data_IF_129048410344
#
_entry.id   IF_129048410344
#
_cell.length_a   1.000
_cell.length_b   1.000
_cell.length_c   1.000
_cell.angle_alpha   90.00
_cell.angle_beta   90.00
_cell.angle_gamma   90.00
#
_symmetry.space_group_name_H-M   'P 1'
#
loop_
_entity.id
_entity.type
_entity.pdbx_description
1 polymer ?
#
# COMPACT_ATOMS: atom_id res chain seq x y z
N UNK A 1 26.88 3.39 -10.37
CA UNK A 1 26.76 2.05 -9.70
C UNK A 1 24.87 1.50 -9.17
N UNK A 2 24.39 0.66 -10.05
CA UNK A 2 23.22 0.50 -9.79
C UNK A 2 22.43 0.87 -8.33
N UNK A 3 21.53 1.67 -8.06
CA UNK A 3 21.22 1.28 -6.77
C UNK A 3 20.84 0.30 -6.42
N UNK A 4 20.03 -0.80 -6.80
CA UNK A 4 20.09 -2.13 -6.91
C UNK A 4 21.06 -2.82 -6.22
N UNK A 5 22.58 -2.78 -5.96
CA UNK A 5 23.61 -3.23 -5.71
C UNK A 5 23.71 -3.05 -4.81
N UNK A 6 23.45 -1.81 -3.82
CA UNK A 6 23.63 -1.04 -2.66
C UNK A 6 22.23 -1.90 -1.71
N UNK A 7 21.33 -2.06 -2.09
CA UNK A 7 20.19 -1.99 -1.22
C UNK A 7 20.70 -3.60 -0.79
N UNK A 8 20.94 -4.57 -1.85
CA UNK A 8 20.92 -6.06 -1.72
C UNK A 8 21.74 -6.69 -1.07
N UNK A 9 23.07 -5.92 -0.39
CA UNK A 9 24.05 -6.01 0.66
C UNK A 9 24.11 -5.49 1.52
N UNK A 10 23.00 -5.10 2.17
CA UNK A 10 22.70 -4.51 3.42
C UNK A 10 22.21 -5.53 4.31
N UNK A 11 21.28 -6.39 3.76
CA UNK A 11 20.76 -7.72 4.41
C UNK A 11 21.16 -8.11 5.30
N UNK A 12 22.85 -8.62 5.02
CA UNK A 12 23.58 -8.90 6.20
C UNK A 12 24.27 -7.85 6.92
N UNK A 13 24.49 -8.13 7.91
CA UNK A 13 25.21 -7.55 9.48
C UNK A 13 24.67 -5.74 9.65
N UNK A 14 24.07 -5.89 11.40
CA UNK A 14 23.77 -5.20 12.04
C UNK A 14 25.40 -4.20 12.06
N UNK A 15 25.23 -3.27 12.33
CA UNK A 15 25.98 -1.88 13.62
C UNK A 15 26.45 -0.86 12.89
N UNK A 16 25.57 0.61 13.32
CA UNK A 16 26.18 1.64 13.23
C UNK A 16 26.19 2.27 14.86
N UNK A 17 27.79 3.10 14.96
CA UNK A 17 27.95 3.77 16.15
C UNK A 17 27.45 5.53 15.87
N UNK A 18 26.65 5.85 17.04
CA UNK A 18 26.28 7.33 17.09
C UNK A 18 27.49 8.42 16.56
N UNK A 19 26.79 9.36 15.89
CA UNK A 19 27.56 10.47 16.21
C UNK A 19 26.73 11.84 16.88
N UNK A 20 27.63 12.18 17.55
CA UNK A 20 27.37 13.74 18.75
C UNK A 20 27.52 14.35 17.64
N UNK A 21 26.40 15.35 17.83
CA UNK A 21 26.57 17.26 17.51
C UNK A 21 27.68 17.72 18.35
N UNK A 22 28.23 18.72 17.56
CA UNK A 22 28.80 19.94 17.93
C UNK A 22 28.48 21.20 17.34
N UNK A 23 28.32 21.95 17.66
CA UNK A 23 27.27 23.67 17.10
C UNK A 23 27.96 24.92 16.46
N UNK A 24 27.77 25.80 15.32
CA UNK A 24 27.69 26.91 15.60
C UNK A 24 29.32 27.68 15.71
N UNK A 25 28.77 28.18 14.64
CA UNK A 25 29.99 29.84 14.30
C UNK A 25 29.28 30.64 13.04
N UNK A 26 28.28 31.67 13.82
CA UNK A 26 27.76 32.46 12.83
C UNK A 26 28.98 33.47 12.32
N UNK A 27 29.12 33.88 11.45
CA UNK A 27 29.66 35.51 10.82
C UNK A 27 29.08 36.01 9.58
N UNK A 28 28.32 36.97 10.00
CA UNK A 28 27.50 38.61 8.75
C UNK A 28 28.74 39.10 8.83
N UNK A 29 28.88 39.73 7.43
CA UNK A 29 28.79 40.96 7.12
C UNK A 29 28.47 41.11 5.67
N UNK A 30 28.13 42.41 4.87
CA UNK A 30 27.32 43.09 3.99
C UNK A 30 27.68 43.45 2.93
N UNK A 31 26.35 43.33 1.87
CA UNK A 31 26.03 44.32 1.22
C UNK A 31 27.21 44.74 0.03
N UNK A 32 26.83 44.09 -1.38
CA UNK A 32 26.30 45.31 -2.58
C UNK A 32 26.88 44.96 -3.38
N UNK A 33 26.07 45.14 -4.70
CA UNK A 33 26.46 45.23 -5.95
C UNK A 33 26.42 44.87 -7.22
N UNK A 34 24.59 44.45 -8.05
CA UNK A 34 24.98 44.23 -9.28
C UNK A 34 25.91 43.90 -10.49
N UNK A 35 26.02 43.00 -11.13
CA UNK A 35 25.94 42.62 -12.71
C UNK A 35 25.69 41.64 -13.34
N UNK A 36 24.89 41.18 -13.98
CA UNK A 36 24.47 40.47 -14.84
C UNK A 36 25.46 39.77 -16.01
N UNK A 37 26.18 38.74 -16.04
CA UNK A 37 26.41 38.24 -17.39
C UNK A 37 26.77 36.44 -17.07
N UNK A 38 26.22 36.19 -18.47
CA UNK A 38 25.79 35.13 -19.12
C UNK A 38 27.01 33.57 -18.44
N UNK A 39 26.32 32.59 -18.67
CA UNK A 39 26.84 31.01 -19.33
C UNK A 39 27.44 30.79 -17.93
N UNK A 40 27.28 30.20 -17.40
CA UNK A 40 27.55 28.28 -17.00
C UNK A 40 26.59 27.30 -17.22
N UNK A 41 27.09 26.75 -17.74
CA UNK A 41 26.93 25.30 -18.17
C UNK A 41 26.52 24.45 -16.59
N UNK A 42 25.17 24.20 -15.97
CA UNK A 42 24.79 23.28 -15.10
C UNK A 42 25.36 22.08 -15.06
N UNK A 43 26.85 21.77 -15.26
CA UNK A 43 27.35 20.54 -14.67
C UNK A 43 26.48 19.90 -13.78
N UNK A 44 25.78 18.72 -14.42
CA UNK A 44 25.04 18.00 -13.58
C UNK A 44 25.78 17.08 -12.52
N UNK A 45 27.07 17.27 -12.13
CA UNK A 45 27.89 16.59 -11.40
C UNK A 45 27.57 16.81 -10.28
N UNK A 46 26.91 17.89 -9.30
CA UNK A 46 27.46 18.18 -8.44
C UNK A 46 26.15 17.80 -7.42
N UNK A 47 25.69 16.80 -7.44
CA UNK A 47 24.62 15.71 -6.38
C UNK A 47 25.90 14.95 -5.45
N UNK A 48 26.03 15.43 -4.67
CA UNK A 48 26.57 15.05 -3.69
C UNK A 48 26.20 13.55 -3.50
N UNK A 49 27.04 12.23 -3.84
CA UNK A 49 27.06 11.13 -3.79
C UNK A 49 27.18 10.83 -2.51
N UNK A 50 26.79 11.32 -1.22
CA UNK A 50 27.07 10.68 -0.35
C UNK A 50 26.35 9.51 0.58
N UNK A 51 25.19 8.80 -0.33
CA UNK A 51 24.66 7.94 -0.24
C UNK A 51 23.39 8.32 1.09
N UNK A 52 23.30 9.09 1.63
CA UNK A 52 22.31 9.98 2.47
C UNK A 52 20.93 9.64 1.79
N UNK A 53 20.73 9.41 0.90
CA UNK A 53 19.26 9.10 0.36
C UNK A 53 19.29 7.70 0.35
N UNK A 54 19.72 6.77 0.04
CA UNK A 54 19.82 5.35 -0.09
C UNK A 54 19.73 4.83 1.14
N UNK A 55 20.81 5.80 2.51
CA UNK A 55 20.44 5.34 4.08
C UNK A 55 18.88 5.96 4.30
N UNK A 56 18.37 6.81 4.20
CA UNK A 56 17.07 7.38 4.64
C UNK A 56 15.97 6.17 4.15
N UNK A 57 16.42 6.09 2.39
CA UNK A 57 15.37 4.98 2.05
C UNK A 57 15.18 3.72 2.65
N UNK A 58 16.57 3.02 3.26
CA UNK A 58 16.83 2.18 4.14
C UNK A 58 15.94 2.27 5.47
N UNK A 59 16.36 3.27 6.24
CA UNK A 59 15.52 3.25 7.36
C UNK A 59 14.18 2.95 7.15
N UNK A 60 13.62 4.22 6.42
CA UNK A 60 11.61 3.82 6.06
C UNK A 60 12.14 2.61 5.53
N UNK A 61 12.31 1.58 4.98
CA UNK A 61 11.91 0.72 4.89
C UNK A 61 11.67 -0.42 5.34
N UNK A 62 12.68 -0.50 6.79
CA UNK A 62 12.75 -0.51 7.76
C UNK A 62 11.89 -0.59 9.07
N UNK A 63 11.34 1.08 9.09
CA UNK A 63 10.29 1.25 9.63
C UNK A 63 8.71 0.48 9.27
N UNK A 64 8.72 0.07 8.10
CA UNK A 64 7.37 -0.99 7.45
C UNK A 64 7.67 -1.86 8.48
N UNK A 65 8.18 -2.33 8.86
CA UNK A 65 8.30 -3.49 10.32
C UNK A 65 8.48 -3.47 11.60
N UNK A 66 8.02 -1.93 11.71
CA UNK A 66 8.11 -1.46 12.36
C UNK A 66 6.50 -1.86 13.71
N UNK A 67 7.03 -2.26 15.63
CA UNK A 67 5.79 -2.84 15.83
C UNK A 67 4.74 -2.00 16.20
N UNK A 68 4.99 -0.34 15.98
CA UNK A 68 3.95 0.63 16.42
C UNK A 68 3.52 1.35 15.06
N UNK A 69 2.30 1.29 14.88
CA UNK A 69 1.65 1.52 13.47
C UNK A 69 2.18 3.00 12.86
N UNK A 70 2.00 4.09 14.16
CA UNK A 70 2.54 5.71 13.98
C UNK A 70 4.24 5.45 13.32
N UNK A 71 5.28 4.35 13.25
CA UNK A 71 5.88 4.27 12.74
C UNK A 71 5.63 3.60 11.23
N UNK A 72 5.36 2.49 11.34
CA UNK A 72 4.70 2.04 10.16
C UNK A 72 4.11 3.12 8.78
N UNK A 73 3.18 3.88 9.18
CA UNK A 73 2.74 4.62 8.40
C UNK A 73 3.58 6.07 8.49
N UNK A 74 4.06 6.61 9.48
CA UNK A 74 5.09 7.78 8.77
C UNK A 74 6.01 7.08 7.49
N UNK A 75 6.52 5.97 8.22
CA UNK A 75 7.19 5.45 7.06
C UNK A 75 7.05 5.38 5.55
N UNK A 76 5.74 4.87 5.18
CA UNK A 76 4.95 4.20 4.10
C UNK A 76 4.89 6.05 3.78
N UNK A 77 4.47 6.73 4.51
CA UNK A 77 4.19 8.66 3.87
C UNK A 77 5.82 8.95 3.50
N UNK A 78 6.77 8.53 4.14
CA UNK A 78 8.16 9.06 4.10
C UNK A 78 8.38 8.57 2.58
N UNK A 79 8.36 6.80 2.44
CA UNK A 79 8.88 6.81 1.15
C UNK A 79 7.82 7.41 0.05
N UNK A 80 6.50 7.34 0.36
CA UNK A 80 5.79 7.89 -1.25
C UNK A 80 6.23 9.51 -1.11
N UNK A 81 6.68 10.25 -0.31
CA UNK A 81 6.72 11.39 -0.42
C UNK A 81 8.40 12.03 -1.32
N UNK A 82 9.12 10.72 -0.69
CA UNK A 82 10.71 10.68 -1.62
C UNK A 82 10.40 10.40 -3.13
N UNK A 83 9.65 8.71 -3.20
CA UNK A 83 9.68 8.74 -4.29
C UNK A 83 9.15 9.51 -5.74
N UNK A 84 8.08 10.34 -5.03
CA UNK A 84 7.65 11.55 -5.89
C UNK A 84 8.70 12.45 -6.31
N UNK A 85 9.60 12.83 -5.63
CA UNK A 85 10.79 13.64 -5.87
C UNK A 85 12.21 13.17 -6.81
N UNK A 86 11.74 11.76 -6.80
CA UNK A 86 12.64 11.07 -7.33
C UNK A 86 12.95 11.27 -9.00
N UNK A 87 13.85 10.74 -10.08
CA UNK A 87 13.89 10.40 -11.05
C UNK A 87 13.05 9.11 -11.25
N UNK A 88 12.48 9.58 -12.69
CA UNK A 88 11.39 8.15 -12.91
C UNK A 88 11.49 6.58 -12.62
N UNK A 89 12.87 6.32 -13.03
CA UNK A 89 13.81 5.32 -13.70
C UNK A 89 14.40 5.08 -11.93
N UNK A 90 14.53 5.53 -11.05
CA UNK A 90 14.46 5.55 -9.61
C UNK A 90 13.36 5.52 -8.81
N UNK A 91 12.28 5.60 -9.18
CA UNK A 91 10.87 5.72 -8.27
C UNK A 91 10.64 4.26 -8.76
N UNK A 92 10.76 3.72 -10.06
CA UNK A 92 10.25 2.58 -10.16
C UNK A 92 10.97 1.39 -9.95
N UNK A 93 12.08 1.69 -9.96
CA UNK A 93 13.18 0.70 -9.31
C UNK A 93 12.48 0.28 -8.04
N UNK A 94 12.60 1.41 -6.95
CA UNK A 94 12.04 1.23 -6.05
C UNK A 94 11.10 0.72 -5.29
N UNK A 95 9.82 1.16 -6.27
CA UNK A 95 8.25 0.58 -6.50
C UNK A 95 8.88 -1.32 -6.64
N UNK A 96 9.28 -1.42 -7.34
CA UNK A 96 9.46 -2.99 -7.40
C UNK A 96 10.67 -3.20 -6.51
N UNK A 97 11.66 -3.27 -5.81
CA UNK A 97 11.89 -3.39 -4.53
C UNK A 97 10.62 -3.80 -3.58
N UNK A 98 10.00 -2.52 -3.10
CA UNK A 98 9.00 -3.11 -2.12
C UNK A 98 7.79 -4.19 -2.19
N UNK A 99 7.55 -4.25 -4.21
CA UNK A 99 6.87 -5.36 -4.33
C UNK A 99 7.25 -6.68 -4.39
N UNK A 100 8.80 -6.99 -4.29
CA UNK A 100 9.45 -8.01 -3.85
C UNK A 100 9.33 -8.50 -2.70
N UNK A 101 9.59 -6.94 -2.10
CA UNK A 101 9.78 -7.32 -0.49
C UNK A 101 8.48 -7.92 -0.16
N UNK A 102 7.03 -7.43 -0.58
CA UNK A 102 5.98 -7.40 -0.02
C UNK A 102 5.46 -9.12 -0.21
N UNK A 103 5.50 -9.53 -1.43
CA UNK A 103 5.23 -10.22 -1.76
C UNK A 103 6.03 -11.57 -1.25
N UNK A 104 7.03 -11.03 -0.92
CA UNK A 104 8.19 -12.62 0.14
C UNK A 104 7.09 -12.30 1.38
N UNK A 105 6.87 -11.38 1.90
CA UNK A 105 6.52 -11.50 3.00
C UNK A 105 4.87 -12.10 2.91
N UNK A 106 3.70 -11.58 2.08
CA UNK A 106 2.49 -12.03 1.80
C UNK A 106 3.18 -13.65 1.55
N UNK A 107 3.56 -14.12 0.58
CA UNK A 107 3.72 -15.39 0.09
C UNK A 107 4.16 -16.61 1.70
N UNK A 108 4.90 -16.17 2.30
CA UNK A 108 5.49 -16.65 3.51
C UNK A 108 4.08 -16.40 4.80
N UNK A 109 3.34 -15.67 4.60
CA UNK A 109 2.42 -15.01 6.22
C UNK A 109 2.92 -14.86 7.09
N UNK A 110 4.14 -14.39 7.41
CA UNK A 110 5.31 -14.51 8.41
C UNK A 110 5.50 -13.32 9.45
N UNK A 111 5.18 -12.16 8.61
CA UNK A 111 5.07 -10.73 9.22
C UNK A 111 3.74 -10.28 9.06
N UNK A 112 2.99 -10.00 9.78
CA UNK A 112 1.97 -8.71 10.05
C UNK A 112 2.24 -7.31 10.13
N UNK A 113 3.29 -7.05 10.56
CA UNK A 113 3.67 -5.97 10.71
C UNK A 113 4.25 -5.65 9.20
N UNK A 114 5.09 -5.83 8.32
CA UNK A 114 5.83 -6.07 7.35
C UNK A 114 4.97 -5.95 6.13
N UNK A 115 3.91 -7.00 6.31
CA UNK A 115 2.64 -6.56 5.36
C UNK A 115 1.81 -5.50 5.44
N UNK A 116 1.37 -5.06 6.69
CA UNK A 116 0.69 -3.82 6.67
C UNK A 116 1.44 -2.93 6.34
N UNK A 117 2.97 -2.48 6.74
CA UNK A 117 3.30 -1.38 6.33
C UNK A 117 3.93 -1.02 4.88
N UNK A 118 3.70 -2.44 4.34
CA UNK A 118 3.88 -2.66 2.19
C UNK A 118 2.55 -2.38 2.03
N UNK A 119 1.02 -2.62 2.32
CA UNK A 119 -0.05 -2.18 2.12
C UNK A 119 -0.31 -0.91 2.51
N UNK A 120 0.06 -0.05 3.47
CA UNK A 120 0.16 1.23 3.60
C UNK A 120 1.19 2.08 2.59
N UNK A 121 2.29 1.42 2.28
CA UNK A 121 3.40 2.06 1.98
C UNK A 121 2.35 1.79 -0.46
N UNK A 122 1.97 0.94 -0.72
CA UNK A 122 1.23 0.47 -1.95
C UNK A 122 -0.04 1.33 -2.11
N UNK A 123 -0.49 1.83 -0.93
CA UNK A 123 -1.61 2.73 -1.04
C UNK A 123 -1.22 4.24 -1.20
N UNK A 124 -0.12 4.21 -0.66
CA UNK A 124 0.60 5.97 -0.68
C UNK A 124 1.20 6.42 -2.02
N UNK A 125 1.76 5.30 -2.56
CA UNK A 125 2.46 5.07 -3.57
C UNK A 125 1.15 5.33 -4.99
N UNK A 126 0.23 4.56 -4.63
CA UNK A 126 -1.32 4.70 -5.88
C UNK A 126 -1.51 6.27 -5.61
N UNK A 127 -1.73 6.59 -4.15
CA UNK A 127 -2.43 7.77 -4.17
C UNK A 127 -1.85 8.80 -4.81
N UNK A 128 -0.51 8.70 -4.75
CA UNK A 128 0.36 10.26 -6.11
C UNK A 128 0.55 9.69 -7.33
N UNK A 129 0.13 8.61 -7.78
CA UNK A 129 0.33 8.33 -9.10
C UNK A 129 1.34 7.61 -9.38
N UNK A 130 2.24 7.18 -8.10
CA UNK A 130 3.69 6.25 -8.40
C UNK A 130 3.57 4.77 -8.91
N UNK A 131 2.17 4.55 -8.68
CA UNK A 131 2.00 2.97 -9.01
C UNK A 131 1.99 3.08 -10.82
N UNK A 132 2.28 2.39 -11.41
CA UNK A 132 2.38 2.35 -13.08
C UNK A 132 1.28 1.11 -13.37
N UNK A 133 0.61 1.41 -14.05
CA UNK A 133 -0.58 0.20 -14.51
C UNK A 133 -0.06 -0.83 -15.04
N UNK A 134 1.39 -0.94 -15.24
CA UNK A 134 1.53 -2.01 -15.99
C UNK A 134 2.29 -2.81 -14.33
N UNK A 135 2.37 -2.22 -13.72
CA UNK A 135 2.46 -2.78 -12.20
C UNK A 135 1.22 -3.57 -11.50
N UNK A 136 0.50 -3.67 -12.07
CA UNK A 136 -1.05 -4.20 -11.45
C UNK A 136 -0.90 -5.54 -11.42
N UNK A 137 -0.41 -6.54 -12.70
CA UNK A 137 -0.35 -7.73 -12.83
C UNK A 137 0.81 -8.17 -11.65
N UNK A 138 1.81 -7.22 -11.14
CA UNK A 138 2.58 -7.68 -9.99
C UNK A 138 1.64 -7.54 -8.62
N UNK A 139 1.15 -6.04 -8.61
CA UNK A 139 0.70 -5.55 -7.35
C UNK A 139 -0.81 -6.16 -7.22
N UNK A 140 -1.85 -6.90 -7.60
CA UNK A 140 -2.86 -7.01 -8.03
C UNK A 140 -3.02 -8.36 -6.83
N UNK A 141 -2.02 -9.40 -7.22
CA UNK A 141 -2.01 -10.52 -6.28
C UNK A 141 -0.93 -10.40 -4.58
N UNK A 142 -0.59 -9.24 -4.61
CA UNK A 142 -0.02 -9.12 -3.32
C UNK A 142 -1.43 -8.44 -2.19
N UNK A 143 -2.43 -7.47 -3.04
CA UNK A 143 -3.02 -7.12 -2.91
C UNK A 143 -4.50 -8.16 -2.23
N UNK A 144 -4.77 -8.82 -3.28
CA UNK A 144 -5.53 -10.27 -2.92
C UNK A 144 -4.94 -11.26 -1.91
N UNK A 145 -3.81 -11.34 -1.81
CA UNK A 145 -3.22 -12.23 -0.68
C UNK A 145 -3.37 -11.60 0.15
N UNK A 146 -3.06 -9.86 0.76
CA UNK A 146 -3.03 -9.48 1.86
C UNK A 146 -5.04 -9.54 2.41
N UNK A 147 -5.86 -9.23 1.55
CA UNK A 147 -7.15 -9.61 1.77
C UNK A 147 -7.38 -10.19 2.54
N UNK A 148 -7.18 -12.13 2.11
CA UNK A 148 -7.58 -12.96 2.62
C UNK A 148 -6.60 -13.43 3.54
N UNK A 149 -5.56 -12.14 4.18
CA UNK A 149 -4.66 -12.71 5.10
C UNK A 149 -5.29 -12.91 6.48
N UNK A 150 -5.00 -14.62 7.03
CA UNK A 150 -5.69 -14.61 8.13
C UNK A 150 -5.15 -15.53 9.07
N UNK A 151 -3.80 -15.16 9.78
CA UNK A 151 -2.69 -15.60 10.28
C UNK A 151 -2.93 -15.59 11.87
N UNK A 152 -2.62 -16.44 12.45
CA UNK A 152 -2.74 -16.59 14.10
C UNK A 152 -1.31 -16.69 14.55
N UNK A 153 -0.92 -15.86 15.26
CA UNK A 153 0.40 -15.74 16.08
C UNK A 153 0.19 -16.07 17.49
N UNK A 154 0.01 -17.27 17.89
CA UNK A 154 -0.17 -18.17 19.17
C UNK A 154 -1.93 -17.99 19.06
N UNK A 155 -2.05 -16.73 20.25
CA UNK A 155 -3.72 -16.82 20.89
C UNK A 155 -4.10 -15.32 20.09
N UNK A 156 -3.10 -14.89 19.13
CA UNK A 156 -3.48 -13.58 18.60
C UNK A 156 -3.81 -13.48 17.41
N UNK A 157 -4.83 -12.90 16.58
CA UNK A 157 -4.83 -12.63 15.35
C UNK A 157 -4.65 -11.74 14.92
N UNK A 158 -3.85 -11.39 14.32
CA UNK A 158 -3.09 -10.36 13.51
C UNK A 158 -4.14 -9.91 12.36
N UNK A 159 -5.03 -11.09 11.38
CA UNK A 159 -5.36 -10.70 10.25
C UNK A 159 -5.96 -9.58 9.94
N UNK A 160 -7.22 -8.99 10.88
CA UNK A 160 -7.83 -7.87 11.01
C UNK A 160 -6.87 -6.32 10.18
N UNK A 161 -5.73 -6.36 10.91
CA UNK A 161 -5.02 -5.22 10.76
C UNK A 161 -4.57 -5.16 8.96
N UNK A 162 -3.73 -6.48 8.67
CA UNK A 162 -3.16 -6.38 7.24
C UNK A 162 -4.54 -6.05 6.15
N UNK A 163 -5.80 -7.21 6.44
CA UNK A 163 -6.79 -6.58 5.90
C UNK A 163 -7.72 -5.57 5.58
N UNK A 164 -7.13 -4.86 6.96
CA UNK A 164 -8.26 -3.20 6.89
C UNK A 164 -7.27 -2.43 5.99
N UNK A 165 -6.02 -2.88 6.09
CA UNK A 165 -5.01 -2.10 5.19
C UNK A 165 -4.91 -2.26 3.60
N UNK A 166 -5.23 -3.52 3.48
CA UNK A 166 -5.39 -3.93 1.92
C UNK A 166 -7.06 -3.20 1.92
N UNK A 167 -7.67 -3.12 2.07
CA UNK A 167 -9.28 -2.53 2.05
C UNK A 167 -8.67 -0.98 1.29
N UNK A 168 -7.70 -0.28 2.57
CA UNK A 168 -7.20 0.86 1.98
C UNK A 168 -6.68 0.91 0.75
N UNK A 169 -5.65 -0.20 0.13
CA UNK A 169 -5.24 0.00 -1.12
C UNK A 169 -6.46 -0.27 -2.14
N UNK A 170 -7.11 -1.21 -1.75
CA UNK A 170 -8.82 -0.98 -2.96
C UNK A 170 -9.25 0.17 -3.07
N UNK A 171 -9.53 0.86 -2.15
CA UNK A 171 -9.94 2.26 -2.24
C UNK A 171 -9.05 3.37 -2.83
N UNK A 172 -7.63 3.16 -2.40
CA UNK A 172 -6.55 3.75 -3.45
C UNK A 172 -6.67 3.85 -4.96
N UNK A 173 -6.73 2.41 -4.99
CA UNK A 173 -6.44 2.14 -6.17
C UNK A 173 -8.05 2.43 -6.81
N UNK A 174 -8.83 2.26 -6.75
CA UNK A 174 -10.13 2.84 -7.25
C UNK A 174 -10.41 4.39 -7.60
N UNK A 175 -9.25 5.54 -7.24
CA UNK A 175 -8.91 6.56 -7.13
C UNK A 175 -7.92 6.91 -8.33
N UNK A 176 -6.78 6.26 -8.21
CA UNK A 176 -5.82 5.88 -9.02
C UNK A 176 -5.60 5.57 -10.71
N UNK A 177 -6.38 4.52 -10.53
CA UNK A 177 -6.90 3.88 -11.72
C UNK A 177 -7.46 4.08 -12.73
N UNK A 178 -7.55 3.85 -14.09
CA UNK A 178 -8.72 4.05 -15.17
C UNK A 178 -9.45 3.24 -15.43
N UNK A 179 -10.68 2.88 -15.57
CA UNK A 179 -11.53 2.04 -15.66
C UNK A 179 -10.90 0.72 -16.62
N UNK A 180 -10.22 1.32 -17.80
CA UNK A 180 -9.52 0.45 -18.25
C UNK A 180 -8.77 -0.46 -18.40
N UNK A 181 -7.38 0.19 -17.59
CA UNK A 181 -6.66 -0.52 -16.40
C UNK A 181 -6.77 -1.53 -15.89
N UNK A 182 -7.94 -1.38 -15.08
CA UNK A 182 -8.69 -2.26 -13.72
C UNK A 182 -9.21 -3.51 -13.96
N UNK A 183 -10.08 -3.20 -15.17
CA UNK A 183 -11.21 -3.88 -15.35
C UNK A 183 -10.64 -5.32 -15.07
N UNK A 184 -9.52 -6.21 -15.58
CA UNK A 184 -9.42 -7.77 -15.53
C UNK A 184 -9.20 -7.95 -14.26
N UNK A 185 -8.79 -7.24 -13.28
CA UNK A 185 -8.93 -7.60 -11.99
C UNK A 185 -9.94 -7.22 -11.06
N UNK A 186 -11.18 -6.26 -11.65
CA UNK A 186 -12.37 -5.88 -10.99
C UNK A 186 -12.99 -6.92 -10.09
N UNK A 187 -13.31 -8.30 -11.01
CA UNK A 187 -13.99 -8.97 -10.27
C UNK A 187 -13.98 -9.92 -9.13
N UNK A 188 -12.15 -10.17 -9.30
CA UNK A 188 -11.83 -11.31 -7.83
C UNK A 188 -11.66 -10.19 -6.53
N UNK A 189 -11.33 -8.53 -7.01
CA UNK A 189 -11.20 -8.03 -5.68
C UNK A 189 -12.26 -7.87 -5.35
N UNK A 190 -13.79 -7.32 -6.00
CA UNK A 190 -15.66 -7.51 -5.83
C UNK A 190 -15.49 -8.78 -5.24
N UNK A 191 -14.85 -10.14 -5.42
CA UNK A 191 -15.58 -10.98 -4.60
C UNK A 191 -14.57 -10.93 -3.40
N UNK A 192 -13.31 -10.70 -2.89
CA UNK A 192 -12.89 -10.56 -1.87
C UNK A 192 -12.83 -9.24 -0.79
N UNK A 193 -13.26 -8.27 -1.26
CA UNK A 193 -14.03 -7.42 -0.81
C UNK A 193 -15.41 -7.44 -0.03
N UNK A 194 -16.43 -8.51 -0.58
CA UNK A 194 -18.12 -9.20 -0.60
C UNK A 194 -17.26 -10.20 0.31
N UNK A 195 -16.13 -11.29 0.35
CA UNK A 195 -16.02 -11.90 1.44
C UNK A 195 -15.71 -11.61 2.69
N UNK A 196 -15.22 -10.29 2.44
CA UNK A 196 -14.36 -9.55 4.04
C UNK A 196 -15.94 -9.18 4.58
N UNK A 197 -16.77 -8.36 3.93
CA UNK A 197 -18.14 -7.93 4.11
C UNK A 197 -18.86 -8.77 4.76
N UNK A 198 -19.26 -10.07 4.22
CA UNK A 198 -19.94 -10.55 5.15
C UNK A 198 -19.66 -11.53 6.12
N UNK A 199 -18.32 -11.74 6.16
CA UNK A 199 -17.73 -12.93 7.14
C UNK A 199 -16.50 -12.84 7.70
N UNK A 200 -15.86 -11.32 7.68
CA UNK A 200 -15.00 -11.12 8.36
C UNK A 200 -15.31 -10.66 9.72
N UNK A 201 -14.48 -11.38 10.91
CA UNK A 201 -14.86 -11.28 12.46
C UNK A 201 -15.26 -9.35 12.74
N UNK A 202 -14.25 -8.83 12.20
CA UNK A 202 -13.70 -7.29 12.79
C UNK A 202 -15.01 -6.20 11.71
N UNK A 203 -15.74 -5.55 12.67
CA UNK A 203 -16.40 -4.57 11.98
C UNK A 203 -16.05 -3.41 11.44
N UNK A 204 -14.76 -3.35 11.45
CA UNK A 204 -13.64 -2.56 11.28
C UNK A 204 -13.34 -2.78 9.42
N UNK A 205 -12.95 -3.84 9.42
CA UNK A 205 -12.65 -4.55 8.11
C UNK A 205 -13.63 -4.40 7.54
N UNK A 206 -14.96 -5.19 7.88
CA UNK A 206 -16.19 -4.76 7.25
C UNK A 206 -16.46 -3.56 6.39
N UNK A 207 -16.57 -2.52 7.39
CA UNK A 207 -16.85 -1.23 6.59
C UNK A 207 -15.56 -0.61 6.04
N UNK A 208 -14.44 -1.29 5.97
CA UNK A 208 -13.16 -0.79 5.12
C UNK A 208 -13.49 -1.61 3.92
N UNK A 209 -13.74 -2.56 4.12
CA UNK A 209 -14.34 -3.19 2.76
C UNK A 209 -15.16 -2.40 1.54
N UNK A 210 -16.57 -2.15 2.72
CA UNK A 210 -17.61 -1.53 2.31
C UNK A 210 -17.22 -0.37 1.77
N UNK A 211 -16.40 0.45 2.12
CA UNK A 211 -15.81 1.91 2.13
C UNK A 211 -15.26 1.58 0.77
N UNK A 212 -14.26 0.50 0.64
CA UNK A 212 -13.45 0.40 -0.90
C UNK A 212 -14.60 -0.16 -2.07
N UNK A 213 -15.38 -0.69 -1.33
CA UNK A 213 -16.40 -1.51 -2.60
C UNK A 213 -17.06 -0.10 -3.11
N UNK A 214 -17.81 0.68 -2.19
CA UNK A 214 -18.39 1.77 -2.74
C UNK A 214 -17.74 2.78 -3.65
N UNK A 215 -16.11 2.88 -3.24
CA UNK A 215 -15.68 3.96 -3.77
C UNK A 215 -14.93 3.00 -5.86
N UNK A 216 -14.56 2.01 -5.38
CA UNK A 216 -15.16 1.01 -6.85
C UNK A 216 -15.75 1.14 -7.64
N UNK A 217 -17.11 0.85 -7.49
CA UNK A 217 -18.65 1.14 -7.97
C UNK A 217 -18.16 2.29 -8.48
N UNK A 218 -18.32 3.28 -7.62
CA UNK A 218 -18.69 4.74 -8.00
C UNK A 218 -18.03 5.36 -9.12
N UNK A 219 -16.54 4.88 -9.09
CA UNK A 219 -15.19 5.01 -10.17
C UNK A 219 -15.36 4.33 -11.45
N UNK A 220 -15.55 2.67 -11.40
CA UNK A 220 -14.64 1.61 -11.91
C UNK A 220 -16.59 1.98 -12.92
N UNK A 221 -17.68 1.77 -12.34
CA UNK A 221 -18.76 2.14 -13.25
C UNK A 221 -19.45 0.41 -13.11
N UNK A 222 -19.75 0.16 -14.67
CA UNK A 222 -20.29 -1.31 -15.05
C UNK A 222 -19.51 -2.51 -15.14
N UNK A 223 -18.09 -2.07 -15.23
CA UNK A 223 -17.21 -3.27 -14.94
C UNK A 223 -17.60 -4.00 -13.49
N UNK A 224 -18.23 -3.48 -12.59
CA UNK A 224 -18.68 -3.94 -11.71
C UNK A 224 -19.83 -4.75 -11.30
N UNK A 225 -20.38 -5.92 -11.99
CA UNK A 225 -21.51 -6.73 -11.81
C UNK A 225 -22.22 -6.32 -11.26
N UNK A 226 -23.65 -6.21 -11.21
CA UNK A 226 -24.42 -5.75 -10.06
C UNK A 226 -24.13 -4.47 -8.89
N UNK A 227 -22.98 -3.83 -8.76
CA UNK A 227 -22.20 -3.02 -8.19
C UNK A 227 -23.64 -2.13 -7.32
N UNK A 228 -24.17 -1.60 -7.75
CA UNK A 228 -25.13 -0.53 -7.18
C UNK A 228 -26.27 -1.23 -6.38
N UNK A 229 -26.36 -2.36 -6.67
CA UNK A 229 -27.75 -3.32 -5.72
C UNK A 229 -26.91 -3.54 -4.91
N UNK A 230 -25.47 -4.10 -4.70
CA UNK A 230 -24.51 -4.68 -3.26
C UNK A 230 -24.39 -3.43 -2.90
N UNK A 231 -23.91 -2.53 -3.21
CA UNK A 231 -23.67 -1.27 -2.74
C UNK A 231 -24.85 -0.55 -1.51
N UNK A 232 -26.16 -0.46 -2.28
CA UNK A 232 -27.25 -0.29 -1.25
C UNK A 232 -27.24 -1.33 0.26
N UNK A 233 -27.13 -2.53 -0.31
CA UNK A 233 -27.26 -3.86 0.82
C UNK A 233 -25.94 -3.43 2.02
N UNK A 234 -24.77 -3.11 1.35
CA UNK A 234 -23.83 -3.06 2.52
C UNK A 234 -23.92 -1.71 2.56
N UNK A 235 -24.36 -1.30 3.71
CA UNK A 235 -24.68 0.15 4.30
C UNK A 235 -23.51 0.19 5.60
N UNK A 236 -23.09 1.54 5.85
CA UNK A 236 -22.35 0.74 6.97
C UNK A 236 -22.78 1.02 8.16
N UNK A 237 -24.01 1.33 8.38
CA UNK A 237 -24.90 0.65 10.11
C UNK A 237 -25.37 -0.83 9.71
N UNK A 238 -25.81 -1.30 8.45
CA UNK A 238 -26.14 -2.51 8.47
C UNK A 238 -25.04 -3.92 8.53
N UNK A 239 -23.77 -2.93 7.73
CA UNK A 239 -23.01 -4.06 7.68
C UNK A 239 -22.10 -4.02 9.33
N UNK A 240 -22.84 -3.42 9.99
CA UNK A 240 -21.99 -3.08 11.43
C UNK A 240 -22.79 -4.56 12.12
N UNK A 241 -23.74 -4.98 11.82
CA UNK A 241 -24.24 -6.28 12.61
C UNK A 241 -23.65 -8.09 12.37
N UNK A 242 -23.26 -8.29 12.67
CA UNK A 242 -22.46 -9.75 11.92
C UNK A 242 -23.78 -10.65 11.37
N UNK A 243 -24.50 -10.91 12.34
CA UNK A 243 -25.72 -11.97 11.71
C UNK A 243 -26.24 -11.32 10.72
N UNK A 244 -26.78 -10.27 10.16
CA UNK A 244 -26.99 -9.81 8.92
C UNK A 244 -26.21 -10.25 7.61
N UNK A 245 -24.83 -9.81 7.96
CA UNK A 245 -23.71 -9.85 6.94
C UNK A 245 -23.48 -11.31 6.51
N UNK A 246 -23.47 -12.26 7.81
CA UNK A 246 -23.62 -14.25 7.49
C UNK A 246 -24.65 -14.87 7.20
N UNK A 247 -26.19 -14.04 7.69
CA UNK A 247 -27.28 -14.71 7.49
C UNK A 247 -27.95 -14.13 6.39
N UNK A 248 -27.71 -12.93 6.09
CA UNK A 248 -29.07 -12.09 5.32
C UNK A 248 -28.27 -11.79 3.82
N UNK A 249 -27.48 -10.93 4.22
CA UNK A 249 -26.21 -10.07 3.15
C UNK A 249 -25.87 -11.64 2.44
N UNK A 250 -24.24 -12.38 3.00
CA UNK A 250 -24.55 -13.13 2.28
C UNK A 250 -25.40 -13.95 1.14
N UNK A 251 -26.71 -14.37 1.77
CA UNK A 251 -27.50 -15.22 0.74
C UNK A 251 -27.83 -14.28 -0.11
N UNK A 252 -27.94 -13.03 -0.01
CA UNK A 252 -28.63 -12.03 -0.73
C UNK A 252 -27.28 -11.98 -1.93
N UNK A 253 -25.84 -12.07 -1.64
CA UNK A 253 -24.73 -11.65 -2.64
C UNK A 253 -24.67 -13.46 -3.46
N UNK A 254 -25.01 -14.42 -2.76
CA UNK A 254 -24.72 -15.35 -3.56
C UNK A 254 -26.11 -15.38 -4.51
N UNK A 255 -26.64 -14.67 -4.53
CA UNK A 255 -28.05 -14.89 -6.04
C UNK A 255 -27.33 -14.38 -6.81
N UNK A 256 -25.92 -13.83 -7.01
CA UNK A 256 -25.21 -13.44 -8.29
C UNK A 256 -24.51 -14.35 -8.65
N UNK A 257 -24.54 -15.36 -9.46
CA UNK A 257 -23.59 -16.32 -10.06
C UNK A 257 -22.05 -15.88 -10.17
N UNK A 258 -21.61 -14.72 -10.93
CA UNK A 258 -20.38 -13.99 -10.51
C UNK A 258 -19.96 -14.18 -9.30
N UNK A 259 -20.35 -13.96 -8.30
CA UNK A 259 -19.62 -14.15 -6.33
C UNK A 259 -20.38 -15.59 -5.78
N UNK A 260 -21.73 -16.28 -6.38
CA UNK A 260 -21.90 -17.17 -5.73
C UNK A 260 -20.60 -18.27 -4.97
N UNK A 261 -19.44 -18.64 -6.33
CA UNK A 261 -18.83 -19.83 -5.90
C UNK A 261 -17.82 -19.23 -4.58
N UNK A 262 -17.29 -18.09 -4.88
CA UNK A 262 -16.17 -17.28 -4.74
C UNK A 262 -16.61 -17.34 -2.97
N UNK A 263 -18.06 -17.25 -2.48
CA UNK A 263 -18.33 -17.04 -0.72
C UNK A 263 -18.61 -18.26 0.07
N UNK A 264 -18.95 -19.64 -1.67
CA UNK A 264 -18.71 -20.99 -0.58
C UNK A 264 -17.20 -21.31 -0.57
N UNK A 265 -16.13 -20.99 -1.65
CA UNK A 265 -14.82 -21.31 -1.92
C UNK A 265 -14.40 -20.73 -0.54
N UNK A 266 -15.00 -19.47 -0.21
CA UNK A 266 -14.17 -18.75 1.24
C UNK A 266 -14.62 -19.36 2.77
N UNK A 267 -16.01 -20.02 2.68
CA UNK A 267 -16.64 -20.60 3.66
C UNK A 267 -15.58 -22.40 3.83
N UNK A 268 -15.36 -22.52 3.23
CA UNK A 268 -15.08 -24.22 3.07
C UNK A 268 -12.93 -24.02 3.69
N UNK A 269 -12.78 -22.85 4.06
CA UNK A 269 -11.23 -22.87 4.23
C UNK A 269 -11.05 -23.02 5.78
#
# INVERSE_FOLDING_TARGET
>A
MSFYYILRQTNGSHNYPAINGHSNGFHETDANNDDLKDNEYTNDSDIPSNGCLEIIIQMLISGLSDKELYVRWSSAKGIGRITNRLKKTYANELVLLLCDRIDKVALLACDHCTLQGGCLTLAELARRGLLLPIRLNIVIPIVLKSLNYDEKLGHQTYGHVVRDAACYICWAFARAFNPSDFQSYITDLACMLLCIICFDWSVQCRRAASAALQENVGRQGDYFPHGIDIILKTDYSLIGNTTYCYIELAQSIAKYDVYRYYLIEHLLK
#
